data_IF_184089255064
#
_entry.id   IF_184089255064
#
_cell.length_a   1.000
_cell.length_b   1.000
_cell.length_c   1.000
_cell.angle_alpha   90.00
_cell.angle_beta   90.00
_cell.angle_gamma   90.00
#
_symmetry.space_group_name_H-M   'P 1'
#
loop_
_entity.id
_entity.type
_entity.pdbx_description
1 polymer ?
#
# COMPACT_ATOMS: atom_id res chain seq x y z
N UNK A 1 -5.05 -4.32 18.65
CA UNK A 1 -6.33 -4.51 18.03
C UNK A 1 -6.14 -4.77 16.46
N UNK A 2 -7.02 -5.77 15.66
CA UNK A 2 -7.05 -6.24 14.62
C UNK A 2 -7.30 -5.78 13.50
N UNK A 3 -5.93 -5.49 12.51
CA UNK A 3 -6.26 -4.48 11.32
C UNK A 3 -6.09 -5.90 9.55
N UNK A 4 -6.84 -5.22 8.95
CA UNK A 4 -6.69 -5.91 7.49
C UNK A 4 -6.04 -4.89 6.80
N UNK A 5 -5.50 -5.06 5.87
CA UNK A 5 -4.58 -4.10 5.26
C UNK A 5 -5.20 -4.39 3.78
N UNK A 6 -5.65 -4.08 3.00
CA UNK A 6 -5.98 -4.49 1.79
C UNK A 6 -5.02 -3.56 0.25
N UNK A 7 -3.98 -3.97 -0.44
CA UNK A 7 -2.93 -2.88 -1.48
C UNK A 7 -3.46 -3.01 -2.72
N UNK A 8 -3.83 -2.46 -3.59
CA UNK A 8 -3.75 -2.44 -4.71
C UNK A 8 -2.23 -1.70 -5.46
N UNK A 9 -1.31 -1.47 -5.96
CA UNK A 9 -0.31 -1.23 -6.52
C UNK A 9 -0.22 -0.84 -7.84
N UNK A 10 -0.21 0.75 -8.13
CA UNK A 10 -0.17 0.77 -9.39
C UNK A 10 1.66 2.15 -9.93
N UNK A 11 1.99 1.92 -11.04
CA UNK A 11 2.63 2.89 -11.44
C UNK A 11 2.31 4.16 -11.06
N UNK A 12 3.28 5.18 -10.92
CA UNK A 12 3.10 6.58 -10.76
C UNK A 12 2.57 7.07 -12.39
N UNK A 13 2.17 8.15 -12.38
CA UNK A 13 1.50 8.57 -13.72
C UNK A 13 2.80 8.89 -14.79
N UNK A 14 3.96 9.56 -14.57
CA UNK A 14 4.53 9.77 -15.17
C UNK A 14 5.47 8.49 -15.70
N UNK A 15 5.52 7.39 -15.31
CA UNK A 15 5.61 6.21 -15.82
C UNK A 15 4.87 4.90 -16.34
N UNK A 16 3.74 5.83 -16.27
CA UNK A 16 2.77 5.23 -17.88
C UNK A 16 3.01 4.87 -18.59
N UNK A 17 2.60 3.31 -18.99
CA UNK A 17 3.16 2.65 -20.27
C UNK A 17 4.49 2.36 -20.87
N UNK A 18 5.31 2.66 -19.67
CA UNK A 18 6.84 2.52 -19.93
C UNK A 18 6.99 1.39 -18.79
N UNK A 19 6.40 1.16 -17.42
CA UNK A 19 6.59 -0.31 -16.63
C UNK A 19 5.32 -0.66 -16.47
N UNK A 20 5.35 -1.80 -15.74
CA UNK A 20 3.67 -2.58 -15.82
C UNK A 20 4.09 -2.96 -14.26
N UNK A 21 2.83 -2.95 -13.09
CA UNK A 21 2.66 -3.61 -12.20
C UNK A 21 1.91 -4.27 -11.93
N UNK A 22 2.11 -5.84 -11.47
CA UNK A 22 0.56 -6.54 -11.26
C UNK A 22 0.12 -5.72 -9.91
N UNK A 23 -1.24 -5.17 -9.78
CA UNK A 23 -1.82 -4.18 -9.01
C UNK A 23 -2.27 -5.13 -7.58
N UNK A 24 -2.06 -6.51 -7.71
CA UNK A 24 -2.27 -7.26 -6.64
C UNK A 24 -0.81 -8.03 -5.85
N UNK A 25 0.03 -7.53 -6.19
CA UNK A 25 1.64 -7.91 -5.95
C UNK A 25 1.53 -7.83 -4.56
N UNK A 26 1.32 -6.97 -3.57
CA UNK A 26 1.15 -7.14 -2.39
C UNK A 26 -0.23 -7.47 -1.84
N UNK A 27 -0.13 -8.64 -1.31
CA UNK A 27 -0.90 -9.52 -0.26
C UNK A 27 -1.76 -9.15 1.04
N UNK A 28 -3.08 -9.05 0.77
CA UNK A 28 -3.76 -8.58 2.25
C UNK A 28 -2.86 -8.85 3.44
N UNK A 29 -2.53 -8.45 4.42
CA UNK A 29 -2.44 -8.37 5.76
C UNK A 29 -3.22 -8.53 6.65
N UNK A 30 -3.04 -9.04 7.55
CA UNK A 30 -3.96 -9.09 8.83
C UNK A 30 -2.60 -9.13 10.24
N UNK A 31 -2.65 -7.65 10.98
CA UNK A 31 -1.91 -7.07 11.59
C UNK A 31 -2.67 -6.78 13.06
N UNK A 32 -1.64 -7.37 13.67
CA UNK A 32 -2.66 -6.63 15.42
C UNK A 32 -1.40 -5.70 15.81
N UNK A 33 -1.82 -4.66 16.24
CA UNK A 33 -0.82 -2.96 16.70
C UNK A 33 -2.04 -2.27 18.04
N UNK A 34 -1.76 -1.56 18.46
CA UNK A 34 -2.23 -0.96 19.19
C UNK A 34 -2.97 0.45 18.88
N UNK A 35 -2.56 0.72 17.17
CA UNK A 35 -2.91 2.17 16.79
C UNK A 35 -2.35 2.02 14.82
N UNK A 36 -2.91 2.33 13.79
CA UNK A 36 -3.19 2.88 13.04
C UNK A 36 -1.52 2.87 12.79
N UNK A 37 -0.59 3.79 13.71
CA UNK A 37 0.51 4.04 12.90
C UNK A 37 1.20 3.16 13.51
N UNK A 38 1.17 2.43 14.60
CA UNK A 38 1.66 1.25 14.91
C UNK A 38 1.79 0.26 13.47
N UNK A 39 0.39 0.15 13.19
CA UNK A 39 0.11 -1.09 12.18
C UNK A 39 0.67 -0.60 10.90
N UNK A 40 0.79 0.78 10.40
CA UNK A 40 1.37 0.76 9.31
C UNK A 40 3.03 0.61 9.26
N UNK A 41 3.60 0.89 10.69
CA UNK A 41 4.91 0.04 10.11
C UNK A 41 5.39 -0.97 10.34
N UNK A 42 4.48 -1.79 10.77
CA UNK A 42 4.81 -3.43 10.77
C UNK A 42 4.33 -3.68 9.62
N UNK A 43 3.01 -3.01 8.52
CA UNK A 43 2.59 -3.22 7.36
C UNK A 43 4.31 -2.53 6.58
N UNK A 44 4.54 -1.75 6.73
CA UNK A 44 6.25 -1.09 5.82
C UNK A 44 7.24 -1.96 5.73
N UNK A 45 7.43 -2.73 6.85
CA UNK A 45 8.79 -3.92 7.07
C UNK A 45 8.03 -5.53 6.61
N UNK A 46 6.45 -5.64 6.82
CA UNK A 46 6.63 -6.76 6.31
C UNK A 46 6.17 -7.34 4.39
N UNK A 47 6.22 -5.36 3.61
CA UNK A 47 5.99 -5.32 2.23
C UNK A 47 7.39 -5.63 1.89
N UNK A 48 8.06 -5.20 2.45
CA UNK A 48 9.64 -5.06 2.34
C UNK A 48 10.35 -6.66 2.17
N UNK A 49 9.79 -7.20 3.13
CA UNK A 49 10.46 -8.43 3.76
C UNK A 49 9.96 -9.66 2.43
N UNK A 50 8.70 -9.19 2.47
CA UNK A 50 7.37 -10.45 1.64
C UNK A 50 7.81 -9.95 0.09
N UNK A 51 7.80 -8.51 -0.15
CA UNK A 51 7.46 -8.34 -1.50
C UNK A 51 8.79 -7.81 -2.16
N UNK A 52 9.53 -7.40 -1.66
CA UNK A 52 10.65 -6.60 -2.06
C UNK A 52 9.97 -5.02 -2.71
N UNK A 53 9.37 -4.56 -1.90
CA UNK A 53 9.01 -2.97 -2.33
C UNK A 53 9.24 -2.75 -1.00
N UNK A 54 10.15 -1.31 -1.18
CA UNK A 54 10.80 -1.09 -0.25
C UNK A 54 9.53 0.47 -0.10
N UNK A 55 9.62 0.82 1.49
CA UNK A 55 8.29 2.27 1.77
C UNK A 55 9.61 2.70 2.56
N UNK A 56 9.94 4.11 2.63
CA UNK A 56 10.82 5.16 3.53
C UNK A 56 9.60 5.24 5.02
N UNK A 57 10.55 5.46 5.74
CA UNK A 57 9.70 6.32 6.98
C UNK A 57 8.73 7.92 6.64
N UNK A 58 9.69 8.08 5.55
CA UNK A 58 8.85 9.91 5.25
C UNK A 58 7.50 9.53 4.33
N UNK A 59 7.91 8.29 3.55
CA UNK A 59 6.61 8.04 2.89
C UNK A 59 5.20 7.69 3.78
N UNK A 60 5.83 6.85 4.61
CA UNK A 60 4.63 7.02 5.43
C UNK A 60 3.97 8.15 6.49
N UNK A 61 5.03 8.86 6.82
CA UNK A 61 4.35 10.76 7.48
C UNK A 61 3.83 11.30 6.03
N UNK A 62 4.32 10.92 4.74
CA UNK A 62 4.01 11.91 4.01
C UNK A 62 2.49 11.22 2.82
N UNK A 63 1.75 9.93 3.77
CA UNK A 63 1.33 9.78 2.98
C UNK A 63 -0.15 10.13 2.84
N UNK A 64 -1.31 10.31 1.41
CA UNK A 64 -2.43 10.73 1.16
C UNK A 64 -3.23 9.86 1.23
N UNK A 65 -4.21 10.20 2.30
CA UNK A 65 -5.66 10.25 2.72
C UNK A 65 -6.26 9.45 1.46
N UNK A 66 -7.31 8.78 1.98
CA UNK A 66 -8.01 8.17 0.51
C UNK A 66 -9.56 7.90 1.05
N UNK A 67 -10.64 8.49 0.51
CA UNK A 67 -11.77 8.35 0.64
C UNK A 67 -12.96 7.42 -0.17
N UNK A 68 -14.05 7.27 0.69
CA UNK A 68 -15.12 6.78 -0.50
C UNK A 68 -16.20 7.42 -0.23
N UNK A 69 -17.20 8.15 -1.40
CA UNK A 69 -18.07 8.21 -0.99
C UNK A 69 -19.46 7.55 -0.14
N UNK A 70 -20.27 7.78 0.70
CA UNK A 70 -21.08 7.72 1.29
C UNK A 70 -22.35 7.51 0.37
N UNK A 71 -23.44 6.64 0.63
CA UNK A 71 -25.03 7.39 0.31
C UNK A 71 -25.59 8.12 0.54
N UNK A 72 -25.75 8.77 1.75
CA UNK A 72 -25.72 10.02 2.40
C UNK A 72 -25.17 11.63 1.63
N UNK A 73 -24.11 11.37 0.53
CA UNK A 73 -23.53 12.34 0.32
C UNK A 73 -21.99 12.66 0.89
N UNK A 74 -21.63 12.21 2.45
CA UNK A 74 -20.65 12.12 3.03
C UNK A 74 -19.67 11.36 2.10
N UNK A 75 -18.36 11.84 3.10
CA UNK A 75 -17.07 10.92 2.73
C UNK A 75 -16.64 10.13 3.55
N UNK A 76 -15.97 8.91 3.32
CA UNK A 76 -15.61 8.46 4.97
C UNK A 76 -14.05 7.97 3.98
N UNK A 77 -12.38 8.16 4.96
CA UNK A 77 -11.69 7.93 4.96
C UNK A 77 -11.77 6.63 5.10
N UNK A 78 -10.63 5.40 4.07
CA UNK A 78 -10.74 4.48 4.31
C UNK A 78 -9.55 3.88 4.68
N UNK A 79 -8.33 4.60 4.34
CA UNK A 79 -7.22 4.24 3.94
C UNK A 79 -6.16 5.47 3.75
N UNK A 80 -4.88 4.87 2.95
CA UNK A 80 -4.12 5.89 2.50
C UNK A 80 -3.33 5.63 1.49
N UNK A 81 -2.69 6.56 0.20
CA UNK A 81 -1.74 6.11 -0.33
C UNK A 81 -0.41 6.26 -0.39
N UNK A 82 0.61 5.46 -0.30
CA UNK A 82 1.86 5.53 0.21
C UNK A 82 2.97 5.30 -0.66
N UNK A 83 3.59 6.09 -1.13
CA UNK A 83 5.00 5.68 -2.08
C UNK A 83 5.54 4.76 -1.77
N UNK A 84 5.52 3.56 -2.64
CA UNK A 84 6.87 2.69 -2.22
C UNK A 84 7.80 2.95 -3.54
N UNK A 85 8.74 2.02 -3.40
CA UNK A 85 9.82 2.06 -4.68
C UNK A 85 10.21 0.29 -4.70
N UNK A 86 10.20 -0.08 -6.02
CA UNK A 86 11.05 -1.42 -6.13
C UNK A 86 11.91 -1.73 -7.17
N UNK A 87 12.48 -2.40 -7.40
CA UNK A 87 12.94 -2.96 -8.83
C UNK A 87 11.91 -3.62 -10.18
N UNK A 88 12.69 -2.80 -11.30
CA UNK A 88 11.78 -3.56 -12.72
C UNK A 88 13.51 -3.82 -13.62
N UNK A 89 13.01 -4.60 -14.30
CA UNK A 89 13.80 -5.27 -15.47
C UNK A 89 13.34 -4.92 -16.68
N UNK A 90 14.61 -4.33 -16.93
CA UNK A 90 14.16 -3.42 -18.35
C UNK A 90 13.86 -3.92 -19.78
N UNK A 91 13.86 -5.89 -19.94
CA UNK A 91 13.33 -6.27 -20.61
C UNK A 91 15.00 -5.91 -21.63
N UNK A 92 15.44 -5.58 -21.81
CA UNK A 92 16.87 -5.44 -22.44
C UNK A 92 18.38 -6.21 -22.58
N UNK A 93 18.28 -6.57 -21.08
CA UNK A 93 19.30 -7.48 -20.49
C UNK A 93 20.01 -6.13 -20.18
N UNK A 94 19.62 -4.76 -19.72
CA UNK A 94 20.66 -4.03 -19.21
C UNK A 94 20.45 -3.37 -17.98
N UNK A 95 19.66 -4.85 -17.35
CA UNK A 95 19.85 -4.84 -16.02
C UNK A 95 18.45 -4.43 -15.07
N UNK A 96 18.51 -4.02 -14.04
CA UNK A 96 17.25 -3.08 -13.51
C UNK A 96 17.06 -1.68 -13.51
N UNK A 97 16.30 -1.67 -12.96
CA UNK A 97 15.66 0.18 -12.93
C UNK A 97 14.57 0.08 -11.64
N UNK A 98 14.87 0.74 -10.66
CA UNK A 98 14.05 1.31 -9.59
C UNK A 98 13.54 2.46 -9.89
N UNK A 99 11.88 1.86 -9.61
CA UNK A 99 10.78 2.96 -9.99
C UNK A 99 10.13 3.12 -8.42
N UNK A 100 9.50 4.72 -8.45
CA UNK A 100 8.25 4.34 -7.70
C UNK A 100 7.10 4.26 -8.29
N UNK A 101 6.29 3.69 -7.08
CA UNK A 101 4.68 2.97 -7.26
C UNK A 101 3.84 3.82 -5.86
N UNK A 102 2.50 3.76 -6.54
CA UNK A 102 1.73 4.04 -5.68
C UNK A 102 0.95 2.75 -4.68
N UNK A 103 1.05 2.55 -3.29
CA UNK A 103 0.51 1.66 -2.77
C UNK A 103 -0.72 2.40 -2.40
N UNK A 104 -1.97 1.59 -2.81
CA UNK A 104 -3.48 2.43 -2.41
C UNK A 104 -3.95 1.10 -0.97
N UNK A 105 -3.83 1.59 0.10
CA UNK A 105 -3.84 1.09 1.28
C UNK A 105 -5.44 0.98 1.52
N UNK A 106 -6.07 0.12 1.62
CA UNK A 106 -7.37 0.22 2.70
C UNK A 106 -7.15 -0.82 3.44
N UNK A 107 -7.98 -0.14 5.06
CA UNK A 107 -7.66 -0.47 5.95
C UNK A 107 -9.09 -0.29 7.16
N UNK A 108 -9.17 -1.93 7.36
CA UNK A 108 -10.33 -2.52 7.87
C UNK A 108 -9.47 -3.02 9.49
N UNK A 109 -11.07 -2.20 10.26
CA UNK A 109 -10.87 -2.90 11.83
C UNK A 109 -11.81 -4.29 11.37
N UNK A 110 -10.86 -4.73 12.42
CA UNK A 110 -11.85 -6.52 12.38
C UNK A 110 -12.28 -6.08 14.02
N UNK A 111 -13.20 -6.80 14.29
CA UNK A 111 -14.07 -6.49 14.96
C UNK A 111 -14.36 -8.49 15.67
N UNK A 112 -14.51 -8.99 16.50
CA UNK A 112 -15.25 -10.50 16.69
C UNK A 112 -16.87 -10.20 16.66
N UNK A 113 -16.85 -11.37 16.15
CA UNK A 113 -18.26 -11.57 15.85
C UNK A 113 -18.61 -12.58 16.88
N UNK A 114 -19.83 -12.07 17.92
CA UNK A 114 -20.75 -13.28 18.58
C UNK A 114 -21.67 -13.70 17.71
N UNK A 115 -21.80 -15.03 17.90
CA UNK A 115 -22.59 -15.55 17.30
C UNK A 115 -23.42 -16.18 18.31
#
# INVERSE_FOLDING_TARGET
MNYIFKTTATMKEYNNKKWYIDGGIVSDMRIDADSVENALEIYRERVEKKHCITISKNAIKNKSEMFVDLSDGGAKQVGYVITGKTEFDKGDYAGYSTQYIDLWVTILTVVDTVF
#
